data_IF_431388733188
#
_entry.id   IF_431388733188
#
_cell.length_a   1.000
_cell.length_b   1.000
_cell.length_c   1.000
_cell.angle_alpha   90.00
_cell.angle_beta   90.00
_cell.angle_gamma   90.00
#
_symmetry.space_group_name_H-M   'P 1'
#
loop_
_entity.id
_entity.type
_entity.pdbx_description
1 polymer ?
#
# COMPACT_ATOMS: atom_id res chain seq x y z
N UNK A 1 -17.03 -0.48 0.36
CA UNK A 1 -16.95 -1.53 -0.49
C UNK A 1 -15.66 -2.24 -0.83
N UNK A 2 -14.78 -1.58 -1.24
CA UNK A 2 -13.00 -2.38 -1.02
C UNK A 2 -12.75 -3.10 -0.04
N UNK A 3 -13.07 -2.77 1.56
CA UNK A 3 -12.79 -3.44 2.21
C UNK A 3 -14.24 -4.76 2.35
N UNK A 4 -15.00 -4.69 1.68
CA UNK A 4 -15.80 -5.86 1.67
C UNK A 4 -15.64 -6.76 0.47
N UNK A 5 -14.97 -6.22 -0.69
CA UNK A 5 -14.27 -6.96 -1.63
C UNK A 5 -12.86 -7.64 -1.02
N UNK A 6 -12.45 -7.00 -0.17
CA UNK A 6 -11.10 -7.68 0.34
C UNK A 6 -11.30 -8.28 1.41
N UNK A 7 -12.59 -8.42 1.90
CA UNK A 7 -13.25 -9.52 3.29
C UNK A 7 -12.36 -11.00 3.01
N UNK A 8 -12.93 -11.78 2.11
CA UNK A 8 -12.65 -13.28 2.20
C UNK A 8 -11.28 -13.47 2.25
N UNK A 9 -10.34 -12.03 1.78
CA UNK A 9 -8.81 -12.83 1.86
C UNK A 9 -8.56 -12.33 3.38
N UNK A 10 -8.97 -11.58 4.31
CA UNK A 10 -9.18 -11.33 5.65
C UNK A 10 -7.97 -10.05 5.76
N UNK A 11 -7.60 -9.34 4.02
CA UNK A 11 -7.18 -8.56 4.66
C UNK A 11 -8.04 -7.23 4.70
N UNK A 12 -7.69 -5.98 5.41
CA UNK A 12 -8.30 -4.79 4.92
C UNK A 12 -7.40 -4.08 4.08
N UNK A 13 -8.33 -2.95 3.34
CA UNK A 13 -7.69 -2.14 1.99
C UNK A 13 -6.12 -1.43 2.78
N UNK A 14 -5.72 -1.10 3.62
CA UNK A 14 -4.71 -0.76 4.23
C UNK A 14 -3.20 -1.43 4.14
N UNK A 15 -3.81 -2.95 4.65
CA UNK A 15 -2.99 -3.66 4.55
C UNK A 15 -2.61 -4.45 3.71
N UNK A 16 -3.82 -4.51 2.14
CA UNK A 16 -3.32 -4.27 0.63
C UNK A 16 -2.55 -3.49 -0.05
N UNK A 17 -2.27 -2.41 0.50
CA UNK A 17 -2.07 -1.14 0.09
C UNK A 17 -0.66 -1.16 0.34
N UNK A 18 -0.13 -1.30 1.76
CA UNK A 18 1.09 -1.87 2.47
C UNK A 18 1.53 -2.83 1.63
N UNK A 19 1.05 -3.70 1.12
CA UNK A 19 1.71 -5.19 0.65
C UNK A 19 2.26 -4.88 -1.05
N UNK A 20 0.79 -4.14 -1.46
CA UNK A 20 1.15 -3.11 -3.11
C UNK A 20 2.17 -2.34 -3.03
N UNK A 21 2.50 -1.49 -2.02
CA UNK A 21 3.61 -0.57 -2.26
C UNK A 21 4.86 -0.77 -2.48
N UNK A 22 5.03 -1.99 -0.77
CA UNK A 22 6.27 -3.26 -1.12
C UNK A 22 6.75 -4.01 -1.83
N UNK A 23 5.65 -4.45 -2.69
CA UNK A 23 5.77 -5.21 -3.76
C UNK A 23 6.06 -4.47 -5.10
N UNK A 24 5.55 -2.85 -5.64
CA UNK A 24 5.96 -1.96 -6.67
C UNK A 24 7.59 -1.60 -6.17
N UNK A 25 8.43 -1.82 -5.61
CA UNK A 25 9.54 -1.69 -5.46
C UNK A 25 10.62 -2.89 -5.97
N UNK A 26 9.66 -3.89 -6.43
CA UNK A 26 10.77 -5.02 -6.88
C UNK A 26 11.66 -5.70 -5.95
N UNK A 27 12.88 -5.65 -6.39
CA UNK A 27 13.68 -6.07 -5.79
C UNK A 27 14.37 -5.50 -4.37
N UNK A 28 14.06 -4.08 -4.52
CA UNK A 28 14.76 -2.71 -3.51
C UNK A 28 13.89 -2.68 -2.49
N UNK A 29 14.16 -3.35 -1.31
CA UNK A 29 13.00 -3.16 0.06
C UNK A 29 13.54 -1.70 0.71
N UNK A 30 11.86 -1.11 0.68
CA UNK A 30 11.93 0.15 1.36
C UNK A 30 12.63 0.21 2.87
N UNK A 31 13.14 1.08 3.23
CA UNK A 31 13.07 1.47 4.67
C UNK A 31 11.59 1.97 5.65
N UNK A 32 11.70 1.73 6.55
CA UNK A 32 11.09 2.23 7.40
C UNK A 32 9.67 3.48 7.23
N UNK A 33 11.49 4.30 6.74
CA UNK A 33 11.07 5.93 6.25
C UNK A 33 10.03 6.16 4.82
N UNK A 34 11.01 5.55 3.98
CA UNK A 34 10.80 5.55 2.47
C UNK A 34 9.24 5.13 2.42
N UNK A 35 8.95 4.37 3.13
CA UNK A 35 7.92 3.06 2.96
C UNK A 35 6.54 4.01 3.79
N UNK A 36 7.13 5.04 4.77
CA UNK A 36 6.18 5.67 5.35
C UNK A 36 5.70 7.42 4.92
N UNK A 37 6.70 7.74 3.69
CA UNK A 37 6.47 8.74 2.78
C UNK A 37 5.61 8.05 1.71
N UNK A 38 6.06 6.99 1.03
CA UNK A 38 5.29 6.59 -0.18
C UNK A 38 3.36 6.48 0.19
N UNK A 39 3.64 6.09 1.30
CA UNK A 39 2.02 6.13 1.38
C UNK A 39 1.29 6.95 2.52
N UNK A 40 2.12 8.37 2.56
CA UNK A 40 1.36 9.38 3.09
C UNK A 40 1.13 9.00 4.58
N UNK A 41 1.98 8.18 5.78
CA UNK A 41 2.08 8.15 6.66
C UNK A 41 2.81 8.32 7.53
N UNK A 42 2.31 8.54 8.60
CA UNK A 42 3.37 8.95 10.00
C UNK A 42 4.40 7.47 10.29
N UNK A 43 5.43 7.64 10.73
CA UNK A 43 5.85 6.48 11.39
C UNK A 43 5.54 5.52 12.10
N UNK A 44 4.42 6.00 12.85
CA UNK A 44 3.62 5.16 14.31
C UNK A 44 2.55 4.83 13.38
N UNK A 45 1.77 5.24 13.00
CA UNK A 45 0.53 4.58 12.11
C UNK A 45 1.55 3.59 10.85
N UNK A 46 2.14 4.34 10.42
CA UNK A 46 2.97 2.52 9.57
C UNK A 46 3.33 1.65 10.80
N UNK A 47 4.20 1.96 11.73
CA UNK A 47 4.16 0.78 12.85
C UNK A 47 3.09 0.16 13.07
N UNK A 48 2.14 0.53 13.49
CA UNK A 48 1.08 -0.07 14.01
C UNK A 48 0.43 -0.71 12.92
N UNK A 49 0.18 -0.31 12.02
CA UNK A 49 -0.19 -1.28 10.63
C UNK A 49 0.79 -2.45 9.73
N UNK A 50 2.25 -2.62 10.24
CA UNK A 50 2.80 -3.37 9.78
C UNK A 50 3.02 -4.80 10.94
N UNK A 51 2.49 -4.28 12.49
CA UNK A 51 2.50 -5.14 12.94
C UNK A 51 1.81 -6.33 12.87
N UNK A 52 0.77 -6.52 12.89
CA UNK A 52 -0.56 -7.64 12.29
C UNK A 52 0.06 -8.54 11.27
N UNK A 53 0.67 -7.69 9.76
CA UNK A 53 1.34 -8.43 8.86
C UNK A 53 2.56 -9.16 8.80
N UNK A 54 3.64 -8.48 10.03
CA UNK A 54 4.66 -9.17 10.68
C UNK A 54 4.58 -10.27 11.33
N UNK A 55 3.67 -10.30 12.45
CA UNK A 55 2.74 -11.18 13.24
C UNK A 55 2.33 -12.69 12.18
N UNK A 56 1.33 -11.98 11.22
CA UNK A 56 0.80 -12.81 10.07
C UNK A 56 1.75 -13.85 9.07
N UNK A 57 2.88 -13.16 9.23
CA UNK A 57 4.15 -13.98 8.56
C UNK A 57 4.41 -13.21 6.77
N UNK A 58 3.12 -12.11 6.68
CA UNK A 58 3.52 -11.47 4.98
C UNK A 58 4.29 -10.68 5.08
N UNK A 59 5.41 -10.02 5.81
CA UNK A 59 6.08 -9.19 5.42
C UNK A 59 7.02 -9.76 6.53
N UNK A 60 8.46 -9.15 6.60
CA UNK A 60 9.88 -9.57 7.18
C UNK A 60 10.38 -8.32 7.81
N UNK A 61 10.81 -8.01 8.79
CA UNK A 61 11.82 -6.53 8.69
C UNK A 61 13.47 -6.74 9.35
N UNK A 62 13.86 -6.83 7.92
CA UNK A 62 15.28 -7.29 8.13
C UNK A 62 16.28 -5.34 8.66
N UNK A 63 17.36 -5.75 9.21
CA UNK A 63 18.34 -4.74 9.57
C UNK A 63 18.79 -4.51 8.20
N UNK A 64 19.03 -2.98 7.89
CA UNK A 64 19.81 -2.94 6.54
C UNK A 64 21.19 -2.84 6.75
N UNK A 65 21.84 -3.58 5.91
CA UNK A 65 23.72 -4.03 5.81
C UNK A 65 24.04 -2.69 6.02
N UNK A 66 23.85 -1.50 5.10
CA UNK A 66 23.89 -0.36 4.75
C UNK A 66 24.00 0.51 6.58
N UNK A 67 22.93 0.30 7.19
CA UNK A 67 23.08 1.36 8.24
C UNK A 67 22.12 0.18 9.33
N UNK A 68 23.16 -0.53 10.41
CA UNK A 68 22.23 -1.16 11.51
C UNK A 68 21.13 0.18 11.76
N UNK A 69 20.84 0.52 11.99
CA UNK A 69 20.34 1.79 12.79
C UNK A 69 18.42 1.94 12.00
N UNK A 70 18.84 1.55 10.63
CA UNK A 70 17.73 1.61 9.52
C UNK A 70 17.09 -0.03 9.79
N UNK A 71 15.86 -0.02 9.19
CA UNK A 71 15.45 -1.40 9.14
C UNK A 71 14.22 -1.45 7.52
N UNK A 72 14.91 -2.44 6.96
CA UNK A 72 13.61 -2.31 5.59
C UNK A 72 12.71 -3.81 5.76
N UNK A 73 12.10 -3.70 5.05
CA UNK A 73 10.76 -4.41 5.09
C UNK A 73 10.54 -5.09 3.35
N UNK A 74 10.44 -6.27 3.71
CA UNK A 74 10.11 -6.98 2.74
C UNK A 74 8.93 -8.14 2.73
N UNK A 75 7.96 -7.97 1.63
CA UNK A 75 7.18 -8.96 1.53
C UNK A 75 7.88 -10.42 1.69
N UNK A 76 7.00 -11.47 2.49
CA UNK A 76 7.63 -12.93 2.62
C UNK A 76 6.76 -13.82 1.28
N UNK A 77 7.22 -14.60 0.72
CA UNK A 77 6.91 -15.77 0.02
C UNK A 77 5.33 -16.01 0.33
N UNK A 78 4.61 -16.00 1.46
CA UNK A 78 3.45 -15.78 2.13
C UNK A 78 2.71 -14.32 1.58
N UNK A 79 3.60 -13.39 2.33
CA UNK A 79 2.97 -12.43 1.76
C UNK A 79 2.24 -11.65 0.02
N UNK A 80 3.57 -12.36 -0.90
CA UNK A 80 3.40 -12.26 -2.14
C UNK A 80 2.36 -13.18 -2.54
N UNK A 81 2.26 -14.13 -2.37
CA UNK A 81 1.24 -15.25 -2.50
C UNK A 81 -0.21 -14.53 -1.92
N UNK A 82 -0.21 -13.89 -0.95
CA UNK A 82 -1.77 -13.17 -0.23
C UNK A 82 -2.04 -12.26 -1.16
N UNK A 83 -1.13 -11.31 -1.89
CA UNK A 83 -0.96 -9.91 -2.38
C UNK A 83 -1.47 -10.46 -3.59
N UNK A 84 -1.16 -11.70 -4.57
CA UNK A 84 -1.49 -12.04 -5.76
C UNK A 84 -3.35 -12.54 -5.41
N UNK A 85 -3.21 -13.50 -4.15
CA UNK A 85 -4.93 -13.50 -4.07
C UNK A 85 -5.68 -12.89 -4.22
N UNK A 86 -4.99 -11.41 -3.30
CA UNK A 86 -6.31 -10.11 -2.84
C UNK A 86 -6.02 -9.21 -4.43
N UNK A 87 -5.59 -9.10 -5.41
CA UNK A 87 -5.65 -8.65 -6.53
C UNK A 87 -6.85 -9.00 -7.27
N UNK A 88 -7.36 -10.17 -7.44
CA UNK A 88 -8.68 -10.70 -8.61
C UNK A 88 -9.76 -9.96 -7.56
N UNK A 89 -9.34 -9.87 -6.26
CA UNK A 89 -10.81 -9.17 -5.20
C UNK A 89 -10.53 -7.40 -5.39
N UNK A 90 -9.75 -7.35 -5.70
CA UNK A 90 -9.07 -5.90 -5.71
C UNK A 90 -9.86 -5.35 -7.19
N UNK A 91 -9.18 -5.98 -8.42
CA UNK A 91 -9.64 -5.80 -9.62
C UNK A 91 -11.24 -5.56 -9.65
N UNK A 92 -12.64 -6.75 -9.57
CA UNK A 92 -13.59 -6.79 -9.04
C UNK A 92 -14.43 -5.40 -8.26
N UNK A 93 -13.63 -5.31 -7.61
CA UNK A 93 -14.26 -4.37 -6.47
C UNK A 93 -14.03 -2.89 -7.58
N UNK A 94 -13.01 -2.62 -8.09
CA UNK A 94 -12.50 -1.55 -9.40
C UNK A 94 -13.64 -1.28 -10.68
N UNK A 95 -13.76 -2.70 -10.66
CA UNK A 95 -15.09 -2.75 -12.18
C UNK A 95 -16.22 -2.47 -11.58
N UNK A 96 -16.68 -2.45 -10.34
CA UNK A 96 -18.13 -2.12 -9.78
C UNK A 96 -18.08 -1.44 -9.60
N UNK A 97 -16.98 -0.32 -9.08
CA UNK A 97 -16.78 1.39 -8.71
C UNK A 97 -17.07 2.00 -9.85
N UNK A 98 -16.43 1.65 -11.32
CA UNK A 98 -16.74 2.12 -12.06
C UNK A 98 -17.82 1.82 -13.00
N UNK A 99 -18.52 1.05 -12.96
CA UNK A 99 -19.82 0.21 -12.70
C UNK A 99 -21.02 1.64 -12.66
N UNK A 100 -20.89 1.67 -11.43
CA UNK A 100 -22.05 3.05 -10.57
C UNK A 100 -21.38 4.35 -10.77
N UNK A 101 -20.41 4.34 -11.45
CA UNK A 101 -19.54 6.02 -11.29
C UNK A 101 -19.98 6.33 -12.54
N UNK A 102 -19.64 5.22 -13.25
CA UNK A 102 -19.84 5.41 -15.18
C UNK A 102 -17.85 5.72 -14.99
N UNK A 103 -17.68 4.72 -16.57
CA UNK A 103 -16.25 5.09 -17.08
C UNK A 103 -15.56 6.25 -17.20
N UNK A 104 -15.78 7.01 -17.80
CA UNK A 104 -15.62 8.48 -18.11
C UNK A 104 -15.40 9.42 -16.50
N UNK A 105 -16.61 9.40 -15.82
CA UNK A 105 -16.41 10.02 -14.43
C UNK A 105 -15.41 9.34 -13.44
N UNK A 106 -15.04 8.04 -13.69
CA UNK A 106 -14.05 7.53 -12.73
C UNK A 106 -13.04 8.19 -13.43
N UNK A 107 -12.30 7.58 -14.62
CA UNK A 107 -11.30 8.23 -15.48
C UNK A 107 -11.01 9.79 -15.45
N UNK A 108 -11.84 11.07 -15.50
CA UNK A 108 -11.96 12.15 -15.08
C UNK A 108 -11.25 12.21 -13.40
N UNK A 109 -11.88 11.76 -12.76
CA UNK A 109 -11.75 11.73 -10.99
C UNK A 109 -10.21 10.98 -11.03
N UNK A 110 -10.01 10.27 -11.46
CA UNK A 110 -8.74 9.72 -11.01
C UNK A 110 -7.58 10.67 -11.81
N UNK A 111 -8.23 11.39 -13.04
CA UNK A 111 -6.99 12.44 -13.53
C UNK A 111 -6.81 13.41 -12.66
N UNK A 112 -7.92 14.00 -12.17
CA UNK A 112 -7.67 15.38 -11.16
C UNK A 112 -7.09 15.03 -10.45
N UNK A 113 -7.33 13.57 -9.12
CA UNK A 113 -6.19 13.14 -8.20
C UNK A 113 -5.35 12.99 -8.77
N UNK A 114 -4.62 12.61 -9.66
CA UNK A 114 -3.17 12.36 -9.90
C UNK A 114 -2.54 13.76 -9.91
N UNK A 115 -3.12 14.58 -10.77
CA UNK A 115 -2.71 15.98 -10.85
C UNK A 115 -2.63 16.58 -9.53
N UNK A 116 -3.16 16.41 -8.68
CA UNK A 116 -3.23 17.16 -7.20
C UNK A 116 -1.99 16.63 -6.35
N UNK A 117 -2.33 14.58 -6.62
CA UNK A 117 -1.35 14.23 -5.98
C UNK A 117 0.53 14.52 -6.46
N UNK A 118 0.67 14.63 -7.88
CA UNK A 118 1.59 15.59 -8.80
C UNK A 118 2.14 16.98 -8.20
N UNK A 119 0.84 17.79 -8.05
CA UNK A 119 1.45 18.97 -7.73
C UNK A 119 2.49 19.43 -6.06
N UNK A 120 3.54 19.87 -6.11
CA UNK A 120 4.08 20.30 -5.28
C UNK A 120 4.13 20.46 -4.24
N UNK A 121 3.17 22.21 -4.00
CA UNK A 121 2.45 22.89 -3.38
C UNK A 121 1.73 22.34 -2.66
N UNK A 122 1.35 21.11 -2.63
CA UNK A 122 0.11 20.53 -1.63
C UNK A 122 1.06 19.40 -0.76
N UNK A 123 2.42 18.74 -0.88
CA UNK A 123 2.77 18.15 -0.02
C UNK A 123 4.21 18.86 0.80
N UNK A 124 3.45 20.25 0.79
CA UNK A 124 4.33 21.05 1.35
C UNK A 124 3.68 21.73 2.84
N UNK A 125 3.29 20.38 3.94
CA UNK A 125 2.51 21.04 5.07
C UNK A 125 3.74 21.64 5.43
N UNK A 126 4.08 23.01 6.05
CA UNK A 126 4.53 24.00 6.45
C UNK A 126 5.15 23.22 7.85
N UNK A 127 6.73 23.52 8.23
CA UNK A 127 7.57 23.50 9.04
C UNK A 127 7.10 23.91 10.48
#
# INVERSE_FOLDING_TARGET
>A
MYDKALAPTGLKITQYGILTAINSRGAALPTMHELAHDLVLDRSTLGQNLRPLERDGLITILTDPRDRRSRLIGLTKRGLAKLNQAASYWEAAQDNFEEVVGEQAAADLRTLLTSIARNPKLGERES
#
